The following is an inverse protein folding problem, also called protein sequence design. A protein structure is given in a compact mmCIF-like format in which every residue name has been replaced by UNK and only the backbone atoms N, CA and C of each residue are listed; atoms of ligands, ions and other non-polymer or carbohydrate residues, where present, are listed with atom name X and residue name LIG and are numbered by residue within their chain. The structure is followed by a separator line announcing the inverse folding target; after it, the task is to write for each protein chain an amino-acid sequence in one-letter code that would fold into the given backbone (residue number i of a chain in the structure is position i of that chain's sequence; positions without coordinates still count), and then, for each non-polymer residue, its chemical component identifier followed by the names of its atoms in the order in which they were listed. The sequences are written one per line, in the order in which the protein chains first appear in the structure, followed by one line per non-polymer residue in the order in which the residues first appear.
data_IF_940550862245
#
_entry.id   IF_940550862245
#
_cell.length_a   1.000
_cell.length_b   1.000
_cell.length_c   1.000
_cell.angle_alpha   90.00
_cell.angle_beta   90.00
_cell.angle_gamma   90.00
#
_symmetry.space_group_name_H-M   'P 1'
#
loop_
_entity.id
_entity.type
_entity.pdbx_description
1 polymer ?
#
# COMPACT_ATOMS: atom_id res chain seq x y z
N UNK A 1 -8.25 15.26 -20.08
CA UNK A 1 -9.10 14.60 -19.00
C UNK A 1 -8.36 14.27 -17.33
N UNK A 2 -7.95 14.49 -16.62
CA UNK A 2 -7.32 14.12 -15.57
C UNK A 2 -7.71 12.83 -14.98
N UNK A 3 -9.27 12.55 -14.95
CA UNK A 3 -9.42 10.94 -14.53
C UNK A 3 -9.64 10.11 -15.79
N UNK A 4 -8.28 8.78 -15.10
CA UNK A 4 -8.50 7.88 -15.99
C UNK A 4 -9.92 6.68 -14.96
N UNK A 5 -10.64 6.10 -16.09
CA UNK A 5 -11.92 5.10 -15.81
C UNK A 5 -11.57 3.89 -14.96
N UNK A 6 -12.30 3.79 -14.16
CA UNK A 6 -12.30 2.09 -12.93
C UNK A 6 -11.49 0.83 -14.12
N UNK A 7 -12.70 1.03 -15.34
CA UNK A 7 -12.15 0.06 -16.18
C UNK A 7 -10.88 -0.29 -16.81
N UNK A 8 -10.15 0.87 -17.06
CA UNK A 8 -8.90 1.26 -17.46
C UNK A 8 -7.75 0.91 -15.95
N UNK A 9 -8.20 1.71 -14.74
CA UNK A 9 -7.47 1.17 -13.90
C UNK A 9 -7.17 -0.36 -12.92
N UNK A 10 -8.13 -0.97 -13.57
CA UNK A 10 -7.65 -2.65 -13.36
C UNK A 10 -6.85 -3.12 -14.30
N UNK A 11 -6.47 -2.56 -15.68
CA UNK A 11 -5.14 -2.73 -16.44
C UNK A 11 -4.12 -2.70 -15.85
N UNK A 12 -4.00 -1.26 -15.45
CA UNK A 12 -3.02 -0.55 -14.78
C UNK A 12 -2.36 -1.22 -13.63
N UNK A 13 -3.85 -2.26 -12.91
CA UNK A 13 -3.17 -2.64 -11.59
C UNK A 13 -2.42 -4.20 -11.69
N UNK A 14 -2.80 -4.87 -12.93
CA UNK A 14 -2.32 -6.07 -13.29
C UNK A 14 -0.86 -5.77 -13.35
N UNK A 15 -0.65 -4.32 -14.85
CA UNK A 15 0.70 -3.97 -15.14
C UNK A 15 1.79 -3.60 -14.08
N UNK A 16 1.30 -3.09 -12.95
CA UNK A 16 1.72 -2.58 -12.05
C UNK A 16 2.16 -3.79 -11.41
N UNK A 17 1.56 -4.72 -10.98
CA UNK A 17 1.53 -5.96 -10.10
C UNK A 17 2.68 -6.75 -10.45
N UNK A 18 3.01 -6.80 -12.17
CA UNK A 18 4.02 -7.58 -12.63
C UNK A 18 4.82 -6.91 -13.12
N UNK A 19 5.42 -5.54 -13.25
CA UNK A 19 6.56 -5.02 -13.05
C UNK A 19 6.95 -4.52 -11.89
N UNK A 20 6.05 -4.54 -10.06
CA UNK A 20 6.45 -5.01 -9.19
C UNK A 20 7.64 -6.85 -9.00
N UNK A 21 6.44 -7.45 -9.12
CA UNK A 21 7.08 -9.23 -8.76
C UNK A 21 8.11 -9.25 -10.03
N UNK A 22 8.43 -8.69 -11.14
CA UNK A 22 9.84 -8.35 -11.81
C UNK A 22 11.03 -8.20 -10.96
N UNK A 23 10.95 -7.25 -10.02
CA UNK A 23 12.06 -6.59 -9.29
C UNK A 23 12.98 -7.34 -9.11
N UNK A 24 14.22 -6.76 -9.17
CA UNK A 24 15.39 -7.48 -8.98
C UNK A 24 15.46 -7.28 -6.98
N UNK A 25 16.52 -8.57 -6.31
CA UNK A 25 16.32 -8.14 -4.73
C UNK A 25 16.91 -7.06 -4.24
N UNK A 26 17.97 -6.84 -5.17
CA UNK A 26 18.38 -5.30 -4.80
C UNK A 26 17.26 -3.88 -4.81
N UNK A 27 16.91 -3.49 -5.77
CA UNK A 27 15.82 -2.70 -6.20
C UNK A 27 14.41 -3.28 -5.19
N UNK A 28 14.14 -4.57 -4.77
CA UNK A 28 13.16 -4.77 -3.49
C UNK A 28 13.52 -4.18 -2.44
N UNK A 29 14.64 -5.03 -1.98
CA UNK A 29 15.02 -4.24 -0.50
C UNK A 29 15.57 -3.22 -0.79
N UNK A 30 15.85 -2.34 -1.35
CA UNK A 30 16.69 -0.96 -1.04
C UNK A 30 14.84 0.20 -1.74
N UNK A 31 14.67 -0.17 -2.12
CA UNK A 31 13.26 0.78 -2.05
C UNK A 31 12.24 0.25 -1.03
N UNK A 32 12.25 -0.98 -0.57
CA UNK A 32 11.23 -1.32 0.76
C UNK A 32 11.90 -0.91 1.99
N UNK A 33 13.22 -0.65 2.24
CA UNK A 33 13.94 0.10 3.17
C UNK A 33 13.48 1.25 3.02
N UNK A 34 13.78 2.08 1.86
CA UNK A 34 13.50 3.99 1.82
C UNK A 34 11.35 3.90 2.22
N UNK A 35 10.86 2.60 1.88
CA UNK A 35 9.57 2.44 2.03
C UNK A 35 9.21 2.63 3.88
N UNK A 36 9.90 1.55 4.42
CA UNK A 36 9.91 1.58 5.96
C UNK A 36 10.43 2.86 6.68
N UNK A 37 11.34 3.26 6.29
CA UNK A 37 11.70 4.92 7.14
C UNK A 37 10.85 5.67 6.56
N UNK A 38 9.87 5.92 5.19
CA UNK A 38 9.48 7.14 5.35
C UNK A 38 8.48 6.74 5.76
N UNK A 39 7.66 5.93 5.71
CA UNK A 39 6.09 5.61 7.04
C UNK A 39 6.71 5.63 8.37
N UNK A 40 7.71 4.69 9.19
CA UNK A 40 8.60 5.17 10.11
C UNK A 40 8.47 7.25 10.31
N UNK A 41 8.63 7.58 9.65
CA UNK A 41 9.06 9.18 9.81
C UNK A 41 7.25 9.63 9.60
N UNK A 42 6.28 9.10 8.58
CA UNK A 42 5.45 9.45 9.03
C UNK A 42 4.09 9.26 10.65
N UNK A 43 4.86 8.05 10.78
CA UNK A 43 4.47 7.84 12.29
C UNK A 43 4.45 8.52 12.94
N UNK A 44 6.32 9.30 12.98
CA UNK A 44 6.49 9.88 14.63
C UNK A 44 5.83 11.48 14.32
N UNK A 45 5.71 11.82 13.07
CA UNK A 45 4.99 12.99 12.66
C UNK A 45 3.57 12.54 13.15
N UNK A 46 2.80 12.21 13.01
CA UNK A 46 1.20 12.31 13.20
C UNK A 46 1.80 11.68 15.19
N UNK A 47 2.01 10.90 15.70
CA UNK A 47 2.46 11.29 17.38
C UNK A 47 2.97 12.15 17.61
N UNK A 48 3.89 12.61 17.40
CA UNK A 48 3.78 14.52 17.77
C UNK A 48 2.58 15.09 17.43
N UNK A 49 2.58 15.47 15.82
CA UNK A 49 1.25 16.61 16.43
C UNK A 49 0.12 15.65 16.66
N UNK A 50 -0.04 14.34 17.52
CA UNK A 50 -1.06 13.95 18.14
C UNK A 50 -0.87 14.55 19.73
N UNK A 51 0.77 14.70 20.32
CA UNK A 51 0.50 14.75 21.32
C UNK A 51 0.57 16.56 21.95
N UNK A 52 1.08 16.75 20.50
CA UNK A 52 1.00 18.91 20.42
C UNK A 52 -0.28 19.17 20.87
N UNK A 53 -1.15 18.83 19.73
CA UNK A 53 -2.83 18.92 19.52
C UNK A 53 -3.62 18.32 20.72
N UNK A 54 -3.12 17.13 21.19
CA UNK A 54 -3.91 16.57 21.96
C UNK A 54 -5.28 16.17 21.42
N UNK A 55 -5.11 16.22 19.63
CA UNK A 55 -6.56 15.58 19.12
C UNK A 55 -5.57 14.78 18.13
N UNK A 56 -6.28 12.90 17.97
CA UNK A 56 -6.04 12.30 17.53
C UNK A 56 -5.70 12.14 16.19
N UNK A 57 -6.73 12.90 15.72
CA UNK A 57 -7.30 13.52 13.69
C UNK A 57 -6.35 14.21 13.89
N UNK A 58 -5.51 14.59 14.06
CA UNK A 58 -4.92 15.92 13.78
C UNK A 58 -3.35 14.85 12.86
N UNK A 59 -2.96 14.13 13.95
CA UNK A 59 -1.52 12.89 13.18
C UNK A 59 -2.72 12.09 12.55
N UNK A 60 -4.00 11.49 11.97
CA UNK A 60 -4.24 10.89 11.14
C UNK A 60 -4.41 11.96 10.24
N UNK A 61 -4.77 13.16 9.95
CA UNK A 61 -4.78 13.56 9.02
C UNK A 61 -3.45 14.24 7.88
N UNK A 62 -1.88 13.69 8.78
CA UNK A 62 -1.07 14.40 8.44
C UNK A 62 -0.32 13.12 8.00
N UNK A 63 -0.49 11.91 9.08
CA UNK A 63 -0.17 10.42 8.41
C UNK A 63 -0.19 10.13 6.83
N UNK A 64 -0.90 10.52 6.05
CA UNK A 64 -0.85 10.08 4.31
C UNK A 64 0.21 10.65 3.99
N UNK A 65 1.04 11.68 4.27
CA UNK A 65 2.23 12.30 3.76
C UNK A 65 3.63 11.06 3.60
N UNK A 66 3.56 9.88 4.18
CA UNK A 66 4.37 9.18 4.09
C UNK A 66 4.09 8.09 3.01
N UNK A 67 2.67 7.79 2.65
CA UNK A 67 2.15 7.42 1.88
C UNK A 67 2.64 7.61 0.37
N UNK A 68 1.99 8.90 0.28
CA UNK A 68 2.04 9.95 -0.61
C UNK A 68 4.02 9.44 -1.31
N UNK A 69 4.10 10.10 -0.75
CA UNK A 69 6.16 10.00 -1.11
C UNK A 69 6.42 8.59 -1.47
N UNK A 70 5.82 7.85 -0.95
CA UNK A 70 6.47 6.45 -1.40
C UNK A 70 6.02 5.91 -2.52
N UNK A 71 4.33 6.21 -3.03
CA UNK A 71 4.15 5.96 -4.28
C UNK A 71 3.80 6.80 -4.94
N UNK A 72 4.57 8.32 -4.99
CA UNK A 72 5.40 9.31 -6.13
C UNK A 72 6.29 8.88 -6.38
N UNK A 73 6.94 8.49 -5.55
CA UNK A 73 8.46 8.28 -5.67
C UNK A 73 8.68 6.85 -6.34
N UNK A 74 7.70 6.08 -6.34
CA UNK A 74 7.62 4.42 -7.24
C UNK A 74 8.29 3.40 -6.22
N UNK A 75 8.51 3.69 -4.97
CA UNK A 75 9.09 3.01 -3.73
C UNK A 75 8.34 1.71 -3.68
N UNK A 76 9.13 0.76 -2.99
CA UNK A 76 8.30 -0.42 -2.68
C UNK A 76 7.72 -0.71 -1.49
N UNK A 77 5.95 -1.01 -1.28
CA UNK A 77 4.97 -0.69 -0.51
C UNK A 77 4.56 -2.30 -0.40
N UNK A 78 5.00 -3.46 0.72
CA UNK A 78 4.19 -4.96 0.46
C UNK A 78 2.99 -4.38 0.40
N UNK A 79 2.00 -3.71 1.58
CA UNK A 79 1.02 -3.58 1.93
C UNK A 79 -0.12 -3.36 0.59
N UNK A 80 0.54 -2.45 -0.17
CA UNK A 80 0.30 -1.98 -1.17
C UNK A 80 0.15 -2.96 -2.32
N UNK A 81 1.15 -3.60 -2.37
CA UNK A 81 1.40 -4.72 -3.56
C UNK A 81 0.49 -5.79 -3.22
N UNK A 82 -0.42 -5.88 -2.28
CA UNK A 82 -1.00 -7.13 -1.79
C UNK A 82 -2.47 -7.04 -2.66
N UNK A 83 -2.60 -6.43 -3.18
CA UNK A 83 -3.74 -6.18 -4.04
C UNK A 83 -3.71 -6.13 -5.73
N UNK A 84 -2.29 -5.93 -6.33
CA UNK A 84 -1.74 -5.49 -7.25
C UNK A 84 -0.87 -6.92 -8.54
N UNK A 85 0.26 -7.44 -7.00
CA UNK A 85 0.71 -8.90 -7.99
C UNK A 85 -0.16 -9.63 -7.64
N UNK A 86 -1.17 -10.20 -6.71
CA UNK A 86 -1.66 -11.62 -6.84
C UNK A 86 -2.67 -11.01 -7.98
N UNK A 87 -2.79 -10.17 -8.83
CA UNK A 87 -3.23 -9.91 -9.83
C UNK A 87 -2.91 -10.07 -11.07
N UNK A 88 -1.47 -10.10 -11.53
CA UNK A 88 -0.60 -10.09 -12.54
C UNK A 88 -0.33 -11.86 -12.29
N UNK A 89 -0.45 -12.65 -10.81
CA UNK A 89 -0.05 -13.86 -11.06
C UNK A 89 -1.37 -14.61 -11.80
N UNK A 90 -2.98 -13.83 -11.38
CA UNK A 90 -3.84 -14.69 -11.98
C UNK A 90 -4.41 -14.17 -13.76
N UNK A 91 -3.68 -13.41 -14.03
CA UNK A 91 -3.21 -12.98 -15.34
C UNK A 91 -2.13 -13.83 -16.01
N UNK A 92 -1.25 -14.45 -15.18
CA UNK A 92 -0.38 -15.33 -15.55
C UNK A 92 1.14 -14.19 -15.79
N UNK A 93 1.09 -13.05 -15.44
CA UNK A 93 2.36 -12.41 -16.06
C UNK A 93 3.17 -12.32 -14.82
N UNK A 94 2.62 -12.76 -14.15
CA UNK A 94 3.69 -12.87 -12.95
C UNK A 94 3.68 -14.82 -12.48
N UNK A 95 4.82 -14.81 -11.69
CA UNK A 95 4.71 -16.24 -10.72
C UNK A 95 4.35 -16.18 -9.42
N UNK A 96 3.68 -17.04 -8.86
CA UNK A 96 3.51 -17.13 -7.45
C UNK A 96 4.85 -16.91 -6.72
N UNK A 97 6.15 -17.45 -6.98
CA UNK A 97 7.19 -17.68 -6.61
C UNK A 97 7.92 -16.38 -6.53
N UNK A 98 7.74 -15.39 -7.65
CA UNK A 98 8.09 -14.06 -7.81
C UNK A 98 7.05 -13.17 -7.02
N UNK A 99 6.02 -13.41 -6.71
CA UNK A 99 5.04 -12.83 -5.85
C UNK A 99 5.66 -12.85 -4.70
N UNK A 100 5.74 -14.25 -4.14
CA UNK A 100 6.39 -14.59 -2.06
C UNK A 100 7.71 -13.80 -2.53
N UNK A 101 8.57 -14.09 -3.30
CA UNK A 101 9.77 -13.35 -3.40
C UNK A 101 9.96 -11.99 -3.11
N UNK A 102 9.32 -10.77 -4.09
CA UNK A 102 9.10 -10.07 -3.98
C UNK A 102 8.20 -9.94 -2.53
N UNK A 103 7.28 -10.26 -1.86
CA UNK A 103 6.90 -9.70 -0.62
C UNK A 103 8.01 -10.29 0.39
N UNK A 104 8.74 -11.15 0.04
CA UNK A 104 9.87 -11.43 1.77
C UNK A 104 11.13 -10.52 1.96
N UNK A 105 11.46 -10.18 0.48
CA UNK A 105 12.48 -8.59 0.23
C UNK A 105 12.44 -7.40 0.77
N UNK A 106 10.82 -7.41 0.10
CA UNK A 106 10.24 -5.79 0.36
C UNK A 106 9.78 -5.48 1.98
N UNK A 107 9.38 -6.88 2.69
CA UNK A 107 9.20 -6.86 4.09
C UNK A 107 10.32 -6.82 4.55
N UNK A 108 11.40 -7.60 4.12
CA UNK A 108 12.77 -7.30 4.75
C UNK A 108 13.79 -5.81 4.75
N UNK A 109 13.53 -5.53 3.64
CA UNK A 109 13.67 -4.13 3.25
C UNK A 109 12.53 -2.99 4.38
N UNK A 110 11.68 -3.00 4.48
CA UNK A 110 10.74 -2.66 5.44
C UNK A 110 10.98 -2.62 7.05
N UNK A 111 11.45 -3.27 7.84
CA UNK A 111 11.98 -3.81 8.85
C UNK A 111 13.53 -3.14 8.87
N UNK A 112 14.17 -2.89 7.81
CA UNK A 112 15.87 -3.01 8.12
C UNK A 112 15.62 -0.76 7.75
N UNK A 113 14.66 -0.68 7.01
CA UNK A 113 14.52 0.95 7.09
C UNK A 113 13.80 1.75 7.93
N UNK A 114 12.90 0.49 9.04
CA UNK A 114 12.17 1.23 10.11
C UNK A 114 12.93 0.96 11.20
N UNK A 115 14.36 -0.13 11.31
CA UNK A 115 15.33 -0.11 12.45
C UNK A 115 15.89 1.03 12.60
N UNK A 116 16.84 1.20 11.39
CA UNK A 116 17.80 2.30 11.01
C UNK A 116 16.63 3.50 11.59
N UNK A 117 16.08 3.89 10.79
CA UNK A 117 15.17 5.60 10.92
C UNK A 117 15.16 5.27 12.96
N UNK A 118 14.43 4.27 13.68
CA UNK A 118 13.92 4.37 14.64
C UNK A 118 15.44 4.55 15.74
N UNK A 119 16.56 3.79 15.31
CA UNK A 119 18.48 4.25 15.76
C UNK A 119 18.44 5.70 16.06
N UNK A 120 18.69 5.83 14.50
CA UNK A 120 18.25 7.80 14.30
C UNK A 120 17.46 8.41 14.74
N UNK A 121 16.13 8.52 14.98
CA UNK A 121 15.29 8.94 15.64
C UNK A 121 15.38 9.18 16.84
N UNK A 122 15.65 8.28 17.90
CA UNK A 122 15.92 8.23 19.10
C UNK A 122 17.23 9.18 19.38
N UNK A 123 18.49 9.07 18.88
CA UNK A 123 19.41 9.33 18.61
C UNK A 123 19.27 11.23 18.96
N UNK A 124 18.41 11.46 17.62
CA UNK A 124 17.85 12.90 17.55
C UNK A 124 17.35 13.19 18.28
N UNK A 125 16.33 12.91 18.66
CA UNK A 125 15.43 13.32 20.03
C UNK A 125 15.65 13.52 21.52
N UNK A 126 16.83 12.56 21.42
CA UNK A 126 17.22 12.17 22.92
C UNK A 126 18.23 12.78 23.14
N UNK A 127 18.91 13.42 21.70
CA UNK A 127 20.31 13.70 22.25
C UNK A 127 21.45 12.86 22.63
N UNK A 128 21.48 11.13 21.70
CA UNK A 128 21.64 9.94 22.18
C UNK A 128 21.46 9.60 23.60
N UNK A 129 20.48 9.47 24.28
CA UNK A 129 20.26 9.01 25.52
C UNK A 129 19.94 10.36 26.34
N UNK A 130 20.56 11.72 26.35
CA UNK A 130 21.11 12.80 27.34
C UNK A 130 19.47 13.24 27.76
N UNK A 131 18.60 13.12 26.71
CA UNK A 131 16.79 13.40 26.82
C UNK A 131 16.31 12.21 27.22
N UNK A 132 15.44 11.88 28.19
CA UNK A 132 14.46 11.04 28.58
C UNK A 132 13.33 11.30 28.56
N UNK A 133 12.74 12.24 28.67
CA UNK A 133 11.28 12.82 28.94
C UNK A 133 10.86 13.30 27.55
N UNK A 134 10.91 12.42 26.45
CA UNK A 134 10.03 12.64 25.14
C UNK A 134 8.79 12.11 25.07
N UNK A 135 7.66 12.84 24.80
CA UNK A 135 6.49 12.81 25.02
C UNK A 135 6.04 11.66 23.85
N UNK A 136 6.77 11.67 22.76
CA UNK A 136 6.74 10.66 21.40
C UNK A 136 7.39 9.42 21.80
N UNK A 137 8.16 9.27 22.17
CA UNK A 137 8.87 8.02 22.39
C UNK A 137 8.13 7.55 23.53
N UNK A 138 7.03 7.99 24.67
CA UNK A 138 6.44 6.94 25.16
C UNK A 138 5.30 6.13 24.74
N UNK A 139 4.77 7.50 23.71
CA UNK A 139 3.37 6.95 22.95
C UNK A 139 3.77 6.08 22.28
N UNK A 140 5.18 6.11 21.72
CA UNK A 140 5.65 4.36 20.89
C UNK A 140 5.89 3.58 21.67
N UNK A 141 6.56 3.39 23.20
CA UNK A 141 6.57 2.61 24.04
C UNK A 141 5.34 2.07 24.12
N UNK A 142 4.30 2.98 25.28
CA UNK A 142 2.95 2.54 25.05
C UNK A 142 2.27 1.97 23.86
N UNK A 143 2.05 2.16 22.74
CA UNK A 143 1.62 1.85 21.66
C UNK A 143 2.26 0.27 21.46
N UNK A 144 3.29 -0.10 21.07
CA UNK A 144 3.86 -1.32 21.08
C UNK A 144 3.86 -2.23 22.38
N UNK A 145 3.18 -2.05 23.34
CA UNK A 145 3.09 -3.17 24.58
C UNK A 145 1.55 -2.89 24.26
N UNK A 146 0.23 -1.89 24.04
CA UNK A 146 -0.40 -1.97 23.83
C UNK A 146 -1.17 -2.94 22.56
N UNK A 147 -0.22 -2.52 21.27
CA UNK A 147 -0.49 -3.48 19.95
C UNK A 147 0.24 -5.12 20.31
N UNK A 148 0.94 -5.20 21.02
CA UNK A 148 0.86 -6.95 21.55
C UNK A 148 0.56 -7.58 22.78
N UNK A 149 0.65 -7.22 23.90
CA UNK A 149 0.35 -7.45 25.32
C UNK A 149 -0.98 -6.97 25.55
N UNK A 150 -1.92 -5.91 25.07
CA UNK A 150 -2.76 -5.71 24.89
C UNK A 150 -3.95 -6.76 24.27
N UNK A 151 -3.65 -7.12 22.76
CA UNK A 151 -4.38 -8.28 22.23
C UNK A 151 -3.82 -9.71 22.89
N UNK A 152 -2.90 -9.56 23.71
CA UNK A 152 -1.99 -11.39 24.41
C UNK A 152 -3.40 -11.40 25.42
N UNK A 153 -3.61 -10.24 26.63
CA UNK A 153 -4.29 -9.89 27.37
C UNK A 153 -6.06 -11.02 27.02
N UNK A 154 -6.38 -10.67 25.85
CA UNK A 154 -7.65 -10.86 25.37
C UNK A 154 -7.48 -12.17 24.48
N UNK A 155 -6.42 -13.09 24.32
CA UNK A 155 -6.49 -14.56 23.80
C UNK A 155 -6.80 -14.18 22.39
N UNK A 156 -7.81 -15.22 22.31
CA UNK A 156 -8.32 -15.74 20.87
C UNK A 156 -8.88 -14.22 20.32
N UNK A 157 -9.86 -13.59 21.16
CA UNK A 157 -11.03 -12.35 20.93
C UNK A 157 -9.77 -11.49 20.39
N UNK A 158 -8.62 -11.05 20.92
CA UNK A 158 -7.64 -10.02 20.54
C UNK A 158 -6.91 -10.64 19.33
N UNK A 159 -6.87 -12.11 19.08
CA UNK A 159 -6.21 -12.17 17.83
C UNK A 159 -7.20 -12.08 16.93
N UNK A 160 -8.36 -12.28 17.13
CA UNK A 160 -9.46 -12.11 16.25
C UNK A 160 -10.02 -10.33 15.64
N UNK A 161 -9.52 -9.86 17.24
CA UNK A 161 -9.49 -8.09 16.86
C UNK A 161 -8.80 -7.37 15.51
N UNK A 162 -7.27 -8.12 16.31
CA UNK A 162 -5.66 -7.95 15.24
C UNK A 162 -6.06 -8.14 14.12
N UNK A 163 -6.25 -9.49 13.79
CA UNK A 163 -6.77 -9.78 12.22
C UNK A 163 -7.74 -8.76 11.43
N UNK A 164 -9.08 -8.56 12.17
CA UNK A 164 -10.26 -8.01 11.31
C UNK A 164 -9.86 -6.67 11.24
N UNK A 165 -9.03 -5.83 11.89
CA UNK A 165 -8.15 -4.54 12.29
C UNK A 165 -7.34 -4.52 10.92
N UNK A 166 -6.33 -5.85 10.95
CA UNK A 166 -5.98 -5.79 9.50
C UNK A 166 -6.39 -5.56 8.22
N UNK A 167 -7.47 -6.68 8.28
CA UNK A 167 -8.28 -6.41 7.43
C UNK A 167 -8.90 -5.03 6.26
N UNK A 168 -9.40 -4.13 7.45
CA UNK A 168 -9.91 -3.48 7.31
C UNK A 168 -9.06 -2.11 6.98
N UNK A 169 -7.73 -2.24 7.32
CA UNK A 169 -6.82 -1.56 7.44
C UNK A 169 -5.99 -1.10 5.65
N UNK A 170 -5.98 -2.50 5.32
CA UNK A 170 -5.27 -3.00 4.03
C UNK A 170 -6.33 -2.79 2.78
N UNK A 171 -7.61 -3.22 3.19
CA UNK A 171 -8.11 -2.36 2.31
C UNK A 171 -8.50 -0.78 1.69
N UNK A 172 -8.17 -0.10 2.55
CA UNK A 172 -7.80 1.25 2.29
C UNK A 172 -6.51 1.59 2.04
N UNK A 173 -5.55 0.87 2.57
CA UNK A 173 -3.94 1.29 1.78
C UNK A 173 -4.48 0.95 0.54
N UNK A 174 -4.71 -0.18 -0.09
CA UNK A 174 -4.79 -0.93 -1.38
C UNK A 174 -5.33 -0.02 -2.26
N UNK A 175 -6.88 0.38 -1.28
CA UNK A 175 -7.53 1.74 -2.13
C UNK A 175 -6.92 2.88 -2.49
N UNK A 176 -6.17 3.09 -1.89
CA UNK A 176 -5.43 4.29 -1.72
C UNK A 176 -4.32 4.09 -2.67
N UNK A 177 -3.57 3.12 -3.14
CA UNK A 177 -2.66 2.54 -3.98
C UNK A 177 -3.28 2.68 -5.32
N UNK A 178 -4.82 2.40 -5.42
CA UNK A 178 -5.24 2.26 -6.35
C UNK A 178 -5.82 3.19 -7.31
N UNK A 179 -6.39 4.25 -6.47
CA UNK A 179 -6.79 5.43 -6.35
C UNK A 179 -5.70 6.69 -6.93
N UNK A 180 -4.65 6.20 -6.65
CA UNK A 180 -3.56 7.29 -6.95
C UNK A 180 -3.47 6.69 -8.51
N UNK A 181 -4.10 5.81 -9.43
CA UNK A 181 -4.69 5.66 -10.67
C UNK A 181 -5.34 6.03 -11.61
N UNK A 182 -6.05 6.84 -10.43
CA UNK A 182 -7.12 7.17 -11.31
C UNK A 182 -7.17 8.44 -11.73
N UNK A 183 -5.84 9.35 -11.30
CA UNK A 183 -5.22 10.81 -11.65
C UNK A 183 -4.47 10.49 -12.55
N UNK A 184 -3.89 11.38 -13.31
CA UNK A 184 -2.11 11.81 -14.31
C UNK A 184 -2.19 12.74 -13.24
N UNK A 185 -2.41 13.98 -13.23
CA UNK A 185 -2.07 15.16 -12.75
C UNK A 185 -1.73 14.69 -10.95
N UNK A 186 -0.19 15.17 -9.95
CA UNK A 186 0.18 15.07 -9.11
C UNK A 186 -0.71 15.22 -7.73
N UNK A 187 -1.39 16.49 -8.21
CA UNK A 187 -2.30 16.64 -7.37
C UNK A 187 -3.14 16.10 -6.64
N UNK A 188 -3.60 15.55 -8.11
CA UNK A 188 -5.10 14.67 -8.35
C UNK A 188 -4.83 13.57 -7.26
N UNK A 189 -3.55 12.87 -7.44
CA UNK A 189 -3.14 11.37 -6.86
C UNK A 189 -3.04 11.90 -5.14
N UNK A 190 -2.35 12.94 -4.92
CA UNK A 190 -2.22 13.07 -3.43
C UNK A 190 -4.04 13.74 -2.91
N UNK A 191 -4.90 13.90 -3.79
CA UNK A 191 -5.82 14.09 -2.74
C UNK A 191 -6.53 12.77 -2.89
N UNK A 192 -6.39 11.74 -3.54
CA UNK A 192 -7.36 10.47 -3.94
C UNK A 192 -6.27 9.43 -2.93
N UNK A 193 -5.10 9.52 -2.82
CA UNK A 193 -4.58 8.93 -1.59
C UNK A 193 -4.74 8.99 -0.29
N UNK A 194 -4.97 10.79 -0.12
CA UNK A 194 -5.45 11.01 1.09
C UNK A 194 -6.85 10.41 1.93
N UNK A 195 -7.50 10.35 1.27
CA UNK A 195 -8.80 10.21 1.49
C UNK A 195 -8.59 8.72 2.34
N UNK A 196 -8.47 7.27 1.84
CA UNK A 196 -8.65 5.83 2.54
C UNK A 196 -7.59 6.04 3.47
N UNK A 197 -6.35 6.92 2.88
CA UNK A 197 -5.11 6.77 3.87
C UNK A 197 -5.54 7.65 5.41
N UNK A 198 -5.98 8.59 5.47
CA UNK A 198 -6.19 9.30 6.87
C UNK A 198 -7.51 8.47 7.48
N UNK A 199 -8.43 8.09 6.26
CA UNK A 199 -9.66 6.96 7.17
C UNK A 199 -9.00 5.48 7.90
N UNK A 200 -8.51 5.20 7.36
CA UNK A 200 -7.95 3.81 8.01
C UNK A 200 -7.03 4.37 9.53
N UNK A 201 -6.05 5.35 9.53
CA UNK A 201 -5.46 5.60 11.00
C UNK A 201 -6.11 6.47 11.71
N UNK A 202 -6.87 7.27 11.19
CA UNK A 202 -8.36 8.09 12.79
C UNK A 202 -8.86 6.90 12.74
N UNK A 203 -8.85 5.58 12.30
CA UNK A 203 -9.85 4.38 13.14
C UNK A 203 -9.27 3.74 13.67
N UNK A 204 -7.53 4.05 13.75
CA UNK A 204 -6.59 2.87 14.71
C UNK A 204 -6.37 1.78 14.60
N UNK A 205 -6.59 1.22 12.73
CA UNK A 205 -6.80 -0.11 12.34
C UNK A 205 -5.05 -0.38 12.41
N UNK A 206 -5.00 -1.79 12.22
CA UNK A 206 -3.65 -2.52 12.06
C UNK A 206 -2.87 -2.44 10.62
N UNK A 207 -1.63 -2.26 10.60
CA UNK A 207 -0.76 -1.52 9.20
C UNK A 207 0.45 -2.18 9.59
N UNK A 208 0.72 -3.49 8.68
CA UNK A 208 1.88 -3.70 8.89
C UNK A 208 3.17 -2.98 8.90
N UNK A 209 3.36 -2.71 7.69
CA UNK A 209 4.80 -1.62 7.69
C UNK A 209 5.07 -1.06 8.96
N UNK A 210 3.52 -0.11 9.53
CA UNK A 210 3.37 0.71 10.43
C UNK A 210 4.62 -0.37 12.02
N UNK A 211 3.69 -1.08 11.95
CA UNK A 211 3.98 -1.94 13.18
C UNK A 211 5.37 -2.69 13.27
N UNK A 212 6.10 -2.78 11.88
CA UNK A 212 7.75 -3.48 11.57
C UNK A 212 8.34 -2.01 12.19
N UNK A 213 7.97 -0.77 12.89
CA UNK A 213 8.12 0.95 12.99
C UNK A 213 8.03 0.44 14.37
N UNK A 214 6.62 0.33 14.75
CA UNK A 214 6.51 1.06 16.01
C UNK A 214 6.39 0.43 16.98
N UNK A 215 7.00 -1.00 16.63
CA UNK A 215 6.86 -2.25 18.09
C UNK A 215 8.58 -2.42 17.65
N UNK A 216 9.32 -2.58 16.87
CA UNK A 216 10.68 -2.79 17.18
C UNK A 216 11.48 -1.30 17.87
N UNK A 217 10.49 -0.05 17.30
CA UNK A 217 11.32 1.05 18.13
C UNK A 217 10.78 1.12 19.70
N UNK A 218 9.62 0.81 19.89
CA UNK A 218 9.29 0.99 21.35
C UNK A 218 10.30 -0.42 22.22
N UNK A 219 10.24 -1.48 21.54
CA UNK A 219 11.25 -2.60 22.44
C UNK A 219 12.79 -2.14 22.73
N UNK A 220 13.50 -1.21 21.44
CA UNK A 220 14.28 -0.29 21.26
C UNK A 220 14.34 0.56 22.68
N UNK A 221 13.40 1.59 22.81
CA UNK A 221 12.99 2.30 23.96
C UNK A 221 12.51 1.79 24.97
N UNK A 222 12.51 0.27 25.24
CA UNK A 222 12.60 -0.37 26.74
C UNK A 222 10.46 -0.44 26.86
N UNK A 223 10.08 -0.79 25.98
CA UNK A 223 8.56 -1.26 25.77
C UNK A 223 8.84 -3.01 26.36
N UNK A 224 8.21 -3.55 27.53
CA UNK A 224 8.21 -4.63 27.53
C UNK A 224 7.06 -5.68 26.81
N UNK A 225 8.04 -5.94 25.75
CA UNK A 225 7.55 -6.25 24.22
C UNK A 225 8.63 -7.32 24.27
N UNK A 226 8.46 -9.08 23.99
CA UNK A 226 9.01 -10.04 23.15
C UNK A 226 9.48 -10.23 21.92
N UNK A 227 10.15 -10.72 21.28
CA UNK A 227 10.56 -11.12 19.91
C UNK A 227 8.95 -11.55 19.19
N UNK A 228 9.29 -12.79 20.43
CA UNK A 228 7.97 -13.67 19.93
C UNK A 228 6.58 -13.16 20.11
N UNK A 229 6.28 -12.53 21.34
CA UNK A 229 5.09 -11.82 21.67
C UNK A 229 4.48 -11.19 20.61
N UNK A 230 5.39 -10.41 19.29
CA UNK A 230 5.28 -9.10 18.80
C UNK A 230 4.68 -10.26 17.81
N UNK A 231 5.33 -10.87 17.45
CA UNK A 231 4.85 -12.07 15.71
C UNK A 231 4.23 -12.61 16.05
N UNK A 232 3.16 -13.49 17.16
CA UNK A 232 2.28 -13.88 17.55
C UNK A 232 1.38 -13.12 17.80
N UNK A 233 1.27 -12.05 18.17
CA UNK A 233 -0.09 -10.99 18.92
C UNK A 233 -0.51 -10.06 18.01
N UNK A 234 0.66 -9.75 17.09
CA UNK A 234 0.60 -9.23 16.13
C UNK A 234 1.09 -9.07 14.67
N UNK A 235 2.21 -9.49 14.52
CA UNK A 235 2.99 -9.05 12.83
C UNK A 235 2.47 -9.99 12.38
N UNK A 236 2.72 -11.44 12.60
CA UNK A 236 1.51 -12.48 11.50
C UNK A 236 0.49 -12.08 11.59
N UNK A 237 -0.53 -12.17 12.55
CA UNK A 237 -1.95 -12.18 11.98
C UNK A 237 -2.23 -10.58 11.37
N UNK A 238 -1.61 -9.27 11.63
CA UNK A 238 -1.48 -8.64 10.65
C UNK A 238 -1.19 -8.47 8.87
N UNK A 239 0.00 -9.37 9.10
CA UNK A 239 0.01 -9.34 7.75
C UNK A 239 -0.99 -10.36 7.10
N UNK A 240 -1.83 -11.18 7.51
CA UNK A 240 -2.30 -12.44 7.21
C UNK A 240 -3.34 -11.35 6.84
N UNK A 241 -4.17 -10.59 7.62
CA UNK A 241 -5.48 -9.77 7.59
C UNK A 241 -5.12 -8.26 6.27
N UNK A 242 -3.85 -7.93 6.25
CA UNK A 242 -3.72 -7.05 5.23
C UNK A 242 -3.49 -7.96 4.29
N UNK A 243 -2.98 -8.65 4.28
CA UNK A 243 -2.92 -9.41 2.81
C UNK A 243 -4.31 -9.40 2.34
N UNK A 244 -5.33 -10.43 3.30
CA UNK A 244 -6.78 -10.91 2.86
C UNK A 244 -7.89 -9.43 2.31
N UNK A 245 -7.53 -8.52 2.94
CA UNK A 245 -8.15 -6.95 2.59
C UNK A 245 -7.49 -6.24 1.66
N UNK A 246 -6.20 -6.41 1.28
CA UNK A 246 -5.72 -5.88 -0.39
C UNK A 246 -5.99 -6.70 -1.06
N UNK A 247 -6.08 -7.98 -1.30
CA UNK A 247 -6.16 -9.21 -2.13
C UNK A 247 -8.39 -9.10 -2.41
N UNK A 248 -8.48 -9.28 -1.66
CA UNK A 248 -10.17 -9.64 -1.56
C UNK A 248 -10.72 -8.26 -2.23
N UNK A 249 -11.06 -7.35 -0.78
CA UNK A 249 -11.63 -6.09 -1.87
C UNK A 249 -11.25 -5.22 -2.57
N UNK A 250 -9.91 -5.28 -2.63
CA UNK A 250 -9.43 -3.80 -3.87
C UNK A 250 -9.42 -4.47 -4.80
N UNK A 251 -8.43 -5.95 -4.63
CA UNK A 251 -7.61 -6.30 -5.95
C UNK A 251 -8.99 -7.63 -6.50
N UNK A 252 -9.74 -8.57 -6.11
CA UNK A 252 -10.43 -9.28 -6.87
C UNK A 252 -11.74 -8.52 -7.07
N UNK A 253 -12.26 -7.49 -6.29
CA UNK A 253 -13.89 -7.57 -5.80
C UNK A 253 -13.77 -6.16 -7.22
N UNK A 254 -12.36 -5.46 -7.52
CA UNK A 254 -12.53 -4.28 -8.45
C UNK A 254 -12.32 -5.13 -9.76
N UNK A 255 -11.06 -5.76 -9.96
CA UNK A 255 -10.84 -6.73 -11.02
C UNK A 255 -12.10 -7.43 -11.60
N UNK A 256 -12.86 -7.97 -11.02
CA UNK A 256 -14.67 -8.81 -11.29
C UNK A 256 -15.24 -8.16 -11.88
N UNK A 257 -15.38 -6.51 -10.83
CA UNK A 257 -16.85 -6.00 -11.44
C UNK A 257 -15.77 -4.90 -12.62
N UNK A 258 -14.88 -5.06 -12.91
CA UNK A 258 -14.59 -4.31 -14.07
C UNK A 258 -13.58 -4.65 -15.17
N UNK A 259 -13.30 -5.81 -14.86
CA UNK A 259 -12.41 -6.27 -16.26
C UNK A 259 -13.38 -6.62 -17.39
N UNK A 260 -13.26 -5.87 -18.79
CA UNK A 260 -14.07 -6.42 -19.67
C UNK A 260 -13.88 -7.66 -20.14
N UNK A 261 -13.50 -8.33 -19.60
CA UNK A 261 -13.25 -10.30 -19.97
C UNK A 261 -14.69 -11.00 -20.22
N UNK A 262 -15.88 -10.38 -19.83
CA UNK A 262 -17.19 -10.52 -19.95
C UNK A 262 -18.38 -9.73 -20.62
N UNK A 263 -17.63 -8.64 -21.18
CA UNK A 263 -18.23 -7.54 -22.38
C UNK A 263 -18.74 -8.41 -23.96
N UNK A 264 -17.48 -9.01 -24.35
CA UNK A 264 -17.29 -9.94 -26.11
C UNK A 264 -18.02 -10.67 -26.23
N UNK A 265 -19.44 -11.48 -25.66
CA UNK A 265 -19.18 -12.46 -25.91
C UNK A 265 -21.17 -12.44 -25.97
N UNK A 266 -22.12 -11.30 -25.65
CA UNK A 266 -23.55 -11.24 -26.22
C UNK A 266 -23.38 -10.34 -27.37
N UNK A 267 -23.22 -11.07 -28.44
CA UNK A 267 -24.37 -11.27 -30.11
C UNK A 267 -24.45 -9.62 -30.25
N UNK A 268 -23.77 -8.95 -31.64
CA UNK A 268 -23.71 -8.14 -32.60
C UNK A 268 -23.89 -9.42 -33.92
N UNK A 269 -25.26 -9.60 -34.18
CA UNK A 269 -25.09 -10.64 -35.32
C UNK A 269 -24.41 -9.71 -37.00
N UNK A 270 -23.79 -10.50 -37.38
CA UNK A 270 -22.81 -10.45 -38.68
C UNK A 270 -24.11 -9.83 -39.64
N UNK A 271 -23.56 -8.35 -40.24
CA UNK A 271 -24.59 -7.80 -41.05
C UNK A 271 -23.98 -8.45 -42.41
N UNK A 272 -24.15 -9.44 -43.38
CA UNK A 272 -23.65 -10.07 -44.43
C UNK A 272 -23.46 -8.92 -45.56
N UNK A 273 -22.07 -9.50 -46.28
CA UNK A 273 -21.42 -8.35 -47.54
C UNK A 273 -22.06 -8.31 -48.13
N UNK A 274 -21.80 -7.05 -49.18
CA UNK A 274 -22.02 -7.20 -50.26
C UNK A 274 -20.70 -6.06 -50.81
N UNK A 275 -19.66 -6.72 -51.52
CA UNK A 275 -18.07 -6.31 -52.25
C UNK A 275 -18.60 -5.88 -53.51
N UNK A 276 -18.64 -4.18 -53.62
CA UNK A 276 -18.97 -3.49 -54.78
C UNK A 276 -17.73 -2.73 -55.14
N UNK A 277 -16.79 -3.62 -56.32
CA UNK A 277 -15.58 -2.83 -57.25
C UNK A 277 -15.31 -1.64 -56.91
N UNK A 278 -13.98 -1.28 -56.41
CA UNK A 278 -13.01 -0.21 -56.69
C UNK A 278 -13.20 0.29 -58.61
N UNK A 279 -12.98 0.73 -59.02
CA UNK A 279 -12.91 1.37 -60.42
C UNK A 279 -12.23 2.81 -60.14
N UNK A 280 -11.36 2.97 -60.48
CA UNK A 280 -9.97 3.54 -60.23
C UNK A 280 -10.15 4.47 -61.45
N UNK A 281 -10.69 5.83 -61.84
CA UNK A 281 -10.27 6.86 -63.35
C UNK A 281 -9.45 7.59 -63.14
N UNK A 282 -8.41 7.42 -63.27
CA UNK A 282 -7.36 7.84 -64.22
C UNK A 282 -7.83 9.20 -64.58
N UNK A 283 -6.78 10.70 -64.80
CA UNK A 283 -6.97 11.27 -65.27
C UNK A 283 -5.89 11.08 -66.78
N UNK A 284 -5.86 11.68 -68.23
CA UNK A 284 -5.26 12.78 -68.49
C UNK A 284 -5.16 14.03 -69.19
N UNK A 285 -5.16 14.84 -68.85
CA UNK A 285 -4.27 15.97 -69.88
C UNK A 285 -5.24 16.61 -71.16
N UNK A 286 -5.91 17.60 -71.27
CA UNK A 286 -5.77 18.78 -71.95
C UNK A 286 -6.88 18.39 -73.56
N UNK A 287 -7.39 19.71 -73.92
CA UNK A 287 -7.39 20.20 -75.26
C UNK A 287 -8.23 21.40 -75.50
N UNK A 288 -7.58 22.66 -75.84
CA UNK A 288 -8.05 23.85 -76.26
C UNK A 288 -9.99 23.66 -76.92
N UNK A 289 -10.15 24.63 -76.07
CA UNK A 289 -10.84 26.23 -77.14
C UNK A 289 -10.88 27.20 -76.28
#
# INVERSE_FOLDING_TARGET
MDYVKPDQVVGSMVQSGAAKAALGVKDALLRGFLGGAILAFATTLAYTAAAQTKLPLIGALVFPIGFVIIILLGLELVTGSFALIPLAVLEKKATVRSMLANFFWVILGHLLGSAVYAALFYAAVTNFGHIQDQNVIQTIIKTAETKTNGYAALGYDGLAAVFAKAVLCNWMVTLGAVMAMTAQSTSGKILAMWLPILTFFAQGFEHAVVNMFVIPAGMMYGANVTLGGWWLWNQLPVLLGNFAGGLIFTGLFLYYTHSQKKKSSAAEPAASAVPGKVELLAAPAAHRR
#
